data_IF_652397489251
#
_entry.id   IF_652397489251
#
_cell.length_a   1.000
_cell.length_b   1.000
_cell.length_c   1.000
_cell.angle_alpha   90.00
_cell.angle_beta   90.00
_cell.angle_gamma   90.00
#
_symmetry.space_group_name_H-M   'P 1'
#
loop_
_entity.id
_entity.type
_entity.pdbx_description
1 polymer ?
#
# COMPACT_ATOMS: atom_id res chain seq x y z
N UNK A 1 15.31 -24.55 18.89
CA UNK A 1 15.75 -23.45 18.72
C UNK A 1 14.62 -22.90 17.91
N UNK A 2 14.06 -23.81 16.53
CA UNK A 2 12.68 -23.29 15.58
C UNK A 2 13.28 -22.10 14.56
N UNK A 3 14.51 -22.49 13.92
CA UNK A 3 15.23 -22.15 13.13
C UNK A 3 15.63 -23.12 12.00
N UNK A 4 16.25 -22.33 11.14
CA UNK A 4 16.80 -23.18 9.56
C UNK A 4 18.55 -23.09 9.88
N UNK A 5 19.09 -24.54 9.58
CA UNK A 5 20.40 -24.70 9.27
C UNK A 5 21.23 -23.52 9.61
N UNK A 6 21.49 -22.53 8.37
CA UNK A 6 21.99 -21.23 8.59
C UNK A 6 22.40 -20.61 9.25
N UNK A 7 21.40 -20.65 10.36
CA UNK A 7 21.31 -19.64 11.27
C UNK A 7 21.67 -20.17 13.30
N UNK A 8 22.01 -21.43 12.73
CA UNK A 8 22.88 -21.90 13.78
C UNK A 8 24.15 -21.31 13.86
N UNK A 9 24.64 -20.74 15.26
CA UNK A 9 26.29 -20.40 15.68
C UNK A 9 26.33 -21.50 16.54
N UNK A 10 27.58 -22.06 16.32
CA UNK A 10 28.25 -22.81 17.17
C UNK A 10 29.02 -22.17 17.51
N UNK A 11 29.62 -21.70 19.03
CA UNK A 11 31.09 -21.97 19.21
C UNK A 11 32.30 -22.26 19.01
N UNK A 12 33.16 -22.00 17.87
CA UNK A 12 34.59 -22.62 17.46
C UNK A 12 35.12 -23.39 18.81
N UNK A 13 35.18 -22.68 20.14
CA UNK A 13 35.89 -23.50 20.79
C UNK A 13 35.36 -24.65 21.35
N UNK A 14 34.13 -24.58 21.29
CA UNK A 14 33.29 -25.97 21.96
C UNK A 14 32.82 -26.94 21.03
N UNK A 15 33.86 -26.91 19.69
CA UNK A 15 33.19 -27.71 18.50
C UNK A 15 33.91 -29.32 19.05
N UNK A 16 34.54 -29.67 19.67
CA UNK A 16 34.55 -30.87 20.47
C UNK A 16 33.34 -31.52 21.22
N UNK A 17 33.12 -30.35 22.51
CA UNK A 17 31.54 -30.49 22.87
C UNK A 17 30.29 -30.64 22.57
N UNK A 18 30.32 -30.17 21.06
CA UNK A 18 28.92 -30.16 20.32
C UNK A 18 28.98 -31.60 19.57
N UNK A 19 30.45 -32.12 19.05
CA UNK A 19 30.60 -33.23 18.37
C UNK A 19 30.15 -34.58 19.53
N UNK A 20 30.57 -34.43 20.65
CA UNK A 20 30.41 -35.27 21.51
C UNK A 20 28.67 -35.85 22.14
N UNK A 21 27.78 -34.36 21.91
CA UNK A 21 26.04 -34.34 21.83
C UNK A 21 25.38 -35.01 20.75
N UNK A 22 25.01 -36.41 21.42
CA UNK A 22 24.02 -37.18 20.79
C UNK A 22 22.66 -37.14 20.71
N UNK A 23 22.06 -36.97 21.96
CA UNK A 23 20.43 -36.37 22.32
C UNK A 23 20.14 -35.26 21.91
N UNK A 24 18.45 -35.01 21.83
CA UNK A 24 18.48 -33.77 21.41
C UNK A 24 18.40 -32.82 23.11
N UNK A 25 18.55 -33.52 24.67
CA UNK A 25 18.51 -32.63 25.35
C UNK A 25 20.48 -32.45 25.81
N UNK A 26 21.08 -33.01 24.98
CA UNK A 26 22.26 -32.50 25.11
C UNK A 26 22.69 -31.02 24.24
N UNK A 27 22.05 -31.19 23.10
CA UNK A 27 21.45 -29.92 22.34
C UNK A 27 21.21 -28.71 22.98
N UNK A 28 19.88 -28.98 23.85
CA UNK A 28 19.49 -28.41 24.81
C UNK A 28 20.04 -27.79 25.80
N UNK A 29 21.15 -28.31 26.44
CA UNK A 29 21.81 -28.06 27.83
C UNK A 29 22.97 -27.21 26.87
N UNK A 30 23.29 -27.29 25.72
CA UNK A 30 24.71 -26.10 24.90
C UNK A 30 23.69 -25.23 24.53
N UNK A 31 22.38 -25.22 24.23
CA UNK A 31 21.68 -23.89 24.11
C UNK A 31 21.87 -22.75 24.95
N UNK A 32 21.60 -23.89 25.86
CA UNK A 32 21.33 -22.15 27.72
C UNK A 32 22.19 -22.26 28.10
N UNK A 33 23.93 -22.90 27.86
CA UNK A 33 25.23 -22.95 27.89
C UNK A 33 25.49 -21.61 27.12
N UNK A 34 25.00 -21.93 26.07
CA UNK A 34 25.05 -20.48 24.81
C UNK A 34 26.23 -20.91 23.93
N UNK A 35 26.70 -22.32 24.24
CA UNK A 35 27.82 -22.63 22.85
C UNK A 35 27.04 -22.77 21.63
N UNK A 36 25.60 -23.26 21.42
CA UNK A 36 25.14 -23.25 20.56
C UNK A 36 23.77 -21.69 20.40
N UNK A 37 24.00 -21.39 19.49
CA UNK A 37 23.26 -19.73 19.49
C UNK A 37 22.17 -19.74 18.56
N UNK A 38 21.39 -18.63 18.07
CA UNK A 38 20.59 -18.16 17.41
C UNK A 38 21.12 -17.03 16.41
N UNK A 39 21.41 -17.12 15.40
CA UNK A 39 21.63 -15.70 14.56
C UNK A 39 20.50 -14.95 14.48
N UNK A 40 20.60 -13.88 14.70
CA UNK A 40 19.27 -12.85 14.42
C UNK A 40 19.22 -12.99 12.57
N UNK A 41 17.82 -12.80 12.48
CA UNK A 41 17.16 -12.40 10.69
C UNK A 41 17.80 -11.29 9.99
N UNK A 42 18.51 -11.53 9.26
CA UNK A 42 18.96 -10.07 8.72
C UNK A 42 17.48 -9.36 7.74
N UNK A 43 17.28 -8.12 8.24
CA UNK A 43 16.07 -7.52 7.58
C UNK A 43 16.50 -6.47 6.76
N UNK A 44 15.69 -6.65 5.13
CA UNK A 44 16.18 -5.77 4.24
C UNK A 44 15.41 -4.37 5.09
N UNK A 45 16.36 -3.10 4.78
CA UNK A 45 16.16 -2.04 4.95
C UNK A 45 15.48 -1.13 4.41
N UNK A 46 14.37 -0.38 4.76
CA UNK A 46 13.18 0.22 3.62
C UNK A 46 13.45 1.59 3.40
N UNK A 47 15.18 2.21 4.11
CA UNK A 47 15.44 3.97 3.85
C UNK A 47 14.93 4.27 2.53
N UNK A 48 15.79 3.82 1.50
CA UNK A 48 15.95 4.68 0.43
C UNK A 48 14.57 4.09 -0.48
N UNK A 49 13.69 3.28 -0.05
CA UNK A 49 12.33 3.22 -0.29
C UNK A 49 11.49 4.16 -0.05
N UNK A 50 11.26 4.56 1.28
CA UNK A 50 11.10 5.72 2.12
C UNK A 50 11.20 6.89 1.32
N UNK A 51 12.20 7.17 1.42
CA UNK A 51 13.19 8.72 0.60
C UNK A 51 12.72 9.02 -0.62
N UNK A 52 12.27 7.65 -1.31
CA UNK A 52 12.04 7.64 -3.10
C UNK A 52 10.35 8.21 -3.27
N UNK A 53 9.50 7.54 -2.20
CA UNK A 53 8.48 7.64 -2.05
C UNK A 53 7.53 9.18 -1.80
N UNK A 54 8.35 9.65 -0.59
CA UNK A 54 8.33 11.22 -0.26
C UNK A 54 8.28 11.82 -1.86
N UNK A 55 9.29 11.64 -2.38
CA UNK A 55 9.85 12.58 -3.86
C UNK A 55 9.17 11.93 -4.59
N UNK A 56 7.94 11.09 -4.65
CA UNK A 56 7.07 10.80 -5.75
C UNK A 56 5.41 11.16 -5.19
N UNK A 57 5.16 11.11 -3.86
CA UNK A 57 4.14 11.94 -3.53
C UNK A 57 4.18 13.26 -3.62
N UNK A 58 5.13 14.44 -3.45
CA UNK A 58 5.78 15.26 -4.23
C UNK A 58 5.92 15.73 -5.53
N UNK A 59 5.30 14.17 -6.48
CA UNK A 59 4.92 14.65 -7.70
C UNK A 59 6.11 14.51 -8.57
N UNK A 60 7.39 14.45 -7.95
CA UNK A 60 8.73 14.13 -8.53
C UNK A 60 9.25 13.05 -8.72
N UNK A 61 9.97 12.73 -10.04
CA UNK A 61 10.24 11.58 -10.21
C UNK A 61 8.91 10.58 -10.98
N UNK A 62 8.45 11.37 -11.68
CA UNK A 62 7.25 10.50 -12.75
C UNK A 62 7.47 11.41 -14.00
N UNK A 63 8.66 11.99 -14.48
CA UNK A 63 8.59 12.26 -15.67
C UNK A 63 8.87 11.22 -16.72
N UNK A 64 8.15 11.65 -17.91
CA UNK A 64 8.31 10.93 -19.36
C UNK A 64 9.30 9.50 -19.20
N UNK A 65 10.47 9.83 -19.18
CA UNK A 65 11.77 8.66 -19.11
C UNK A 65 11.70 7.95 -18.11
N UNK A 66 11.03 8.28 -16.97
CA UNK A 66 10.88 7.18 -15.91
C UNK A 66 9.64 6.47 -15.75
N UNK A 67 8.97 6.61 -16.68
CA UNK A 67 7.82 5.51 -17.10
C UNK A 67 7.98 4.33 -17.55
N UNK A 68 7.61 2.92 -17.49
CA UNK A 68 7.80 1.97 -17.97
C UNK A 68 6.62 1.66 -18.62
N UNK A 69 5.43 1.87 -17.91
CA UNK A 69 4.31 1.06 -18.58
C UNK A 69 3.53 2.45 -19.66
N UNK A 70 2.08 1.88 -20.00
CA UNK A 70 1.18 2.42 -21.29
C UNK A 70 0.59 3.40 -20.29
N UNK A 71 -0.22 4.19 -20.69
CA UNK A 71 -1.02 5.27 -20.34
C UNK A 71 -2.63 4.72 -19.15
N UNK A 72 -2.88 3.72 -19.61
CA UNK A 72 -4.32 2.65 -18.90
C UNK A 72 -3.48 2.12 -18.02
N UNK A 73 -2.42 1.18 -17.98
CA UNK A 73 -1.73 0.74 -16.82
C UNK A 73 -1.59 1.41 -15.41
N UNK A 74 -0.99 2.32 -15.48
CA UNK A 74 -0.86 3.40 -14.77
C UNK A 74 -2.16 3.71 -13.89
N UNK A 75 -2.84 4.04 -14.96
CA UNK A 75 -4.29 4.74 -14.35
C UNK A 75 -5.75 4.12 -15.40
N UNK A 76 -6.27 3.00 -15.03
CA UNK A 76 -6.95 2.76 -15.56
C UNK A 76 -7.98 3.20 -16.27
N UNK A 77 -8.58 3.11 -16.96
CA UNK A 77 -10.30 3.97 -17.99
C UNK A 77 -11.51 4.02 -17.26
N UNK A 78 -11.73 3.00 -17.01
CA UNK A 78 -13.15 2.32 -15.94
C UNK A 78 -13.10 3.15 -14.29
N UNK A 79 -11.58 3.24 -13.94
CA UNK A 79 -11.61 2.86 -12.76
C UNK A 79 -11.69 4.35 -12.16
N UNK A 80 -11.13 5.61 -13.41
CA UNK A 80 -11.13 7.20 -13.33
C UNK A 80 -12.91 7.07 -13.27
N UNK A 81 -13.31 6.54 -14.19
CA UNK A 81 -14.66 6.82 -14.62
C UNK A 81 -15.63 6.39 -13.22
N UNK A 82 -15.63 5.54 -12.43
CA UNK A 82 -15.95 5.30 -11.29
C UNK A 82 -15.86 6.11 -10.12
N UNK A 83 -14.25 6.62 -10.11
CA UNK A 83 -14.22 7.50 -9.07
C UNK A 83 -15.00 9.10 -9.12
N UNK A 84 -15.12 9.28 -10.52
CA UNK A 84 -15.52 10.64 -11.04
C UNK A 84 -17.31 10.34 -10.55
N UNK A 85 -17.55 9.87 -11.44
CA UNK A 85 -19.13 9.10 -11.12
C UNK A 85 -19.51 9.70 -9.60
N UNK A 86 -18.82 8.11 -8.59
CA UNK A 86 -19.23 8.39 -7.10
C UNK A 86 -18.87 9.62 -6.62
N UNK A 87 -18.21 10.22 -6.61
CA UNK A 87 -18.08 11.88 -6.09
C UNK A 87 -19.15 12.83 -6.63
N UNK A 88 -19.36 12.73 -8.12
CA UNK A 88 -20.24 13.88 -8.17
C UNK A 88 -21.93 12.94 -7.73
N UNK A 89 -22.06 11.85 -7.95
CA UNK A 89 -23.36 11.33 -7.35
C UNK A 89 -23.46 11.56 -5.78
N UNK A 90 -22.28 11.80 -5.22
CA UNK A 90 -22.18 11.60 -3.65
C UNK A 90 -22.86 13.45 -3.41
N UNK A 91 -21.72 14.17 -4.05
CA UNK A 91 -22.24 15.52 -3.88
C UNK A 91 -23.32 16.00 -4.21
N UNK A 92 -24.35 15.46 -5.05
CA UNK A 92 -25.44 15.68 -5.69
C UNK A 92 -26.24 15.19 -4.46
N UNK A 93 -26.19 14.28 -4.01
CA UNK A 93 -27.15 13.48 -2.37
C UNK A 93 -26.91 14.65 -1.83
N UNK A 94 -25.40 15.34 -1.02
CA UNK A 94 -25.35 16.00 -0.09
C UNK A 94 -26.07 17.11 -0.44
N UNK A 95 -26.13 18.20 -1.97
CA UNK A 95 -26.77 19.33 -1.76
C UNK A 95 -28.05 18.91 -1.69
N UNK A 96 -28.99 17.75 -2.50
CA UNK A 96 -30.61 17.76 -1.70
C UNK A 96 -30.61 17.50 -0.25
N UNK A 97 -30.20 16.57 0.15
CA UNK A 97 -30.18 16.10 1.35
C UNK A 97 -29.86 17.52 2.67
N UNK A 98 -29.12 18.54 2.18
CA UNK A 98 -29.16 20.08 2.64
C UNK A 98 -30.30 21.20 1.99
N UNK A 99 -31.11 20.30 1.20
CA UNK A 99 -32.14 21.75 1.01
C UNK A 99 -31.67 22.44 -0.64
N UNK A 100 -30.64 22.62 -0.91
CA UNK A 100 -29.55 23.38 -1.94
C UNK A 100 -30.66 22.91 -3.62
N UNK A 101 -31.09 21.62 -3.60
CA UNK A 101 -31.52 21.24 -5.07
C UNK A 101 -32.72 20.78 -4.74
N UNK A 102 -34.05 20.98 -5.36
CA UNK A 102 -35.13 20.12 -5.05
C UNK A 102 -34.53 18.59 -5.82
N UNK A 103 -35.97 17.74 -5.65
CA UNK A 103 -35.99 16.04 -6.02
C UNK A 103 -35.55 16.33 -7.42
N UNK A 104 -36.23 17.26 -8.00
CA UNK A 104 -36.71 17.53 -9.56
C UNK A 104 -35.26 17.58 -10.39
N UNK A 105 -34.60 19.22 -10.02
CA UNK A 105 -33.36 18.93 -10.27
C UNK A 105 -32.22 18.04 -9.83
N UNK A 106 -32.53 17.83 -8.89
CA UNK A 106 -31.63 16.39 -8.21
C UNK A 106 -31.59 14.98 -9.55
N UNK A 107 -32.68 15.02 -9.72
CA UNK A 107 -32.65 13.71 -10.87
C UNK A 107 -32.54 14.12 -12.26
N UNK A 108 -32.34 15.16 -12.82
CA UNK A 108 -31.90 15.85 -14.03
C UNK A 108 -30.52 15.90 -13.99
N UNK A 109 -29.70 16.17 -13.18
CA UNK A 109 -28.53 16.53 -12.84
C UNK A 109 -27.79 15.08 -12.28
N UNK A 110 -28.29 14.18 -11.61
CA UNK A 110 -27.94 12.79 -11.97
C UNK A 110 -27.99 11.77 -13.24
N UNK A 111 -28.83 12.32 -14.04
CA UNK A 111 -28.84 11.74 -15.51
C UNK A 111 -27.95 12.43 -16.26
N UNK A 112 -27.56 13.59 -16.03
CA UNK A 112 -26.64 14.65 -16.94
C UNK A 112 -24.84 14.31 -16.56
N UNK A 113 -25.14 13.58 -15.06
CA UNK A 113 -23.74 13.18 -14.71
C UNK A 113 -23.72 11.73 -14.97
N UNK A 114 -24.61 10.77 -15.33
CA UNK A 114 -24.78 9.47 -15.87
C UNK A 114 -24.26 9.35 -17.25
N UNK A 115 -24.43 10.98 -18.01
CA UNK A 115 -24.17 10.94 -18.81
C UNK A 115 -22.80 11.69 -19.33
N UNK A 116 -21.86 11.47 -18.59
CA UNK A 116 -20.66 12.15 -18.32
C UNK A 116 -20.75 13.85 -18.50
N UNK A 117 -21.34 14.71 -18.58
CA UNK A 117 -21.41 15.85 -18.71
C UNK A 117 -20.73 16.85 -17.32
N UNK A 118 -20.54 16.49 -16.89
CA UNK A 118 -19.66 17.21 -15.58
C UNK A 118 -18.11 16.47 -15.37
N UNK A 119 -17.11 17.51 -15.10
CA UNK A 119 -16.25 17.27 -15.40
C UNK A 119 -15.25 17.12 -14.17
N UNK A 120 -15.55 17.68 -12.73
CA UNK A 120 -15.39 17.61 -11.74
C UNK A 120 -16.73 17.78 -10.91
N UNK A 121 -16.57 17.75 -9.30
CA UNK A 121 -16.99 18.25 -8.66
C UNK A 121 -17.31 19.99 -8.74
N UNK A 122 -16.41 20.51 -8.66
CA UNK A 122 -16.07 22.00 -8.98
C UNK A 122 -17.08 22.40 -10.48
N UNK A 123 -17.01 21.98 -11.41
CA UNK A 123 -17.57 22.35 -12.55
C UNK A 123 -19.04 21.65 -12.61
N UNK A 124 -19.70 20.65 -11.80
CA UNK A 124 -20.95 20.43 -11.34
C UNK A 124 -21.19 21.79 -10.30
N UNK A 125 -20.92 21.94 -9.39
CA UNK A 125 -21.44 23.74 -8.38
C UNK A 125 -21.30 24.37 -9.00
N UNK A 126 -20.49 24.70 -10.24
CA UNK A 126 -20.39 25.75 -11.25
C UNK A 126 -21.71 25.88 -12.06
N UNK A 127 -21.91 24.53 -12.52
CA UNK A 127 -23.40 24.84 -13.39
C UNK A 127 -24.55 25.04 -12.76
N UNK A 128 -24.53 24.32 -11.36
CA UNK A 128 -25.92 24.82 -10.10
C UNK A 128 -25.93 26.24 -10.10
N UNK A 129 -25.08 27.18 -9.97
CA UNK A 129 -24.88 28.75 -9.71
C UNK A 129 -25.29 29.20 -10.30
N UNK A 130 -24.65 28.61 -11.96
CA UNK A 130 -25.47 29.40 -13.33
C UNK A 130 -27.06 28.36 -13.29
#
# INVERSE_FOLDING_TARGET
>A
MKVGLGRVWIDPEATGDVAEAITREDIRGLVEEGLIKKKQKKGVSKGRAREIAIKKVLGRRRGHGSRKGAKGARRGKKKVWITKIRALRRRLKELRDEGKIDKTTYRKLYLKAKGGKFKSIAHLNEFIKE
#
